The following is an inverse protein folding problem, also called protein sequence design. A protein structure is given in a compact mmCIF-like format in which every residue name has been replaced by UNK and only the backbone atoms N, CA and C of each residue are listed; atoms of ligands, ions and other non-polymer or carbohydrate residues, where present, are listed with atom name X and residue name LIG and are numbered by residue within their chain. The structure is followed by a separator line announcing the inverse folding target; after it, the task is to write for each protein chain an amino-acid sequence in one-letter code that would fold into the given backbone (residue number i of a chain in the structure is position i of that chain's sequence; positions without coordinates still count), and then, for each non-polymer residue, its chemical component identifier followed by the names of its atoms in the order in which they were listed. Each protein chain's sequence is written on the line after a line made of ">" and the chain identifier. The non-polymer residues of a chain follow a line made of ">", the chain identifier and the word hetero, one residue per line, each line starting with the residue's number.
data_IF_495935989075
#
_entry.id   IF_495935989075
#
_cell.length_a   1.000
_cell.length_b   1.000
_cell.length_c   1.000
_cell.angle_alpha   90.00
_cell.angle_beta   90.00
_cell.angle_gamma   90.00
#
_symmetry.space_group_name_H-M   'P 1'
#
loop_
_entity.id
_entity.type
_entity.pdbx_description
1 polymer ?
#
# COMPACT_ATOMS: atom_id res chain seq x y z
N UNK A 1 0.30 23.81 11.04
CA UNK A 1 0.55 24.53 9.46
C UNK A 1 -0.31 24.46 8.43
N UNK A 2 -1.19 25.08 7.65
CA UNK A 2 -1.93 24.93 6.66
C UNK A 2 -1.62 24.38 5.78
N UNK A 3 -2.89 23.33 5.19
CA UNK A 3 -2.58 21.96 3.89
C UNK A 3 -2.60 23.15 2.67
N UNK A 4 -1.41 23.06 2.35
CA UNK A 4 -1.06 24.17 0.72
C UNK A 4 -1.91 23.58 0.18
N UNK A 5 -2.36 22.21 -0.29
CA UNK A 5 -3.22 21.74 -1.38
C UNK A 5 -4.26 21.54 -1.72
N UNK A 6 -5.42 21.73 -0.51
CA UNK A 6 -6.33 21.84 -0.45
C UNK A 6 -7.11 22.74 -1.30
N UNK A 7 -7.04 22.82 -2.69
CA UNK A 7 -7.97 23.90 -3.51
C UNK A 7 -9.75 23.68 -3.03
N UNK A 8 -10.35 25.10 -3.02
CA UNK A 8 -11.77 25.01 -2.96
C UNK A 8 -11.72 25.90 -4.48
N UNK A 9 -13.11 25.51 -5.44
CA UNK A 9 -13.60 25.78 -6.48
C UNK A 9 -14.99 25.94 -6.30
N UNK A 10 -15.28 26.98 -7.14
CA UNK A 10 -16.94 27.10 -7.41
C UNK A 10 -17.23 25.77 -8.19
N UNK A 11 -18.39 25.51 -8.60
CA UNK A 11 -19.35 24.87 -9.44
C UNK A 11 -18.88 25.43 -10.76
N UNK A 12 -19.16 26.89 -11.13
CA UNK A 12 -18.95 27.40 -12.17
C UNK A 12 -17.69 26.92 -13.03
N UNK A 13 -16.24 26.90 -11.69
CA UNK A 13 -15.23 27.15 -12.21
C UNK A 13 -14.60 25.73 -12.35
N UNK A 14 -15.32 24.70 -12.04
CA UNK A 14 -15.14 23.45 -11.92
C UNK A 14 -15.94 23.17 -13.66
N UNK A 15 -16.69 23.75 -14.17
CA UNK A 15 -17.26 23.59 -15.57
C UNK A 15 -16.18 23.86 -16.53
N UNK A 16 -16.04 25.43 -16.28
CA UNK A 16 -15.16 26.04 -16.75
C UNK A 16 -13.51 25.48 -17.54
N UNK A 17 -13.23 24.84 -16.37
CA UNK A 17 -12.11 23.92 -16.55
C UNK A 17 -12.01 22.58 -17.29
N UNK A 18 -13.42 22.30 -16.96
CA UNK A 18 -13.71 20.58 -17.98
C UNK A 18 -14.07 21.20 -19.47
N UNK A 19 -14.52 22.42 -19.72
CA UNK A 19 -14.78 22.76 -21.06
C UNK A 19 -13.33 23.33 -21.82
N UNK A 20 -12.56 23.66 -21.11
CA UNK A 20 -11.12 23.79 -20.93
C UNK A 20 -9.94 22.91 -21.30
N UNK A 21 -10.50 21.65 -21.23
CA UNK A 21 -9.48 20.03 -20.70
C UNK A 21 -8.50 20.24 -19.92
N UNK A 22 -8.79 21.47 -19.06
CA UNK A 22 -7.89 21.04 -17.85
C UNK A 22 -7.85 20.08 -16.78
N UNK A 23 -9.11 19.32 -16.58
CA UNK A 23 -9.93 17.71 -15.79
C UNK A 23 -8.84 16.98 -16.41
N UNK A 24 -8.47 16.30 -15.36
CA UNK A 24 -7.99 14.65 -15.94
C UNK A 24 -8.93 13.95 -15.84
N UNK A 25 -10.27 14.07 -15.92
CA UNK A 25 -11.23 13.31 -16.45
C UNK A 25 -11.50 13.06 -18.06
N UNK A 26 -11.43 11.53 -18.80
CA UNK A 26 -11.62 11.44 -19.83
C UNK A 26 -12.86 11.23 -20.08
N UNK A 27 -13.00 12.22 -21.40
CA UNK A 27 -14.73 11.96 -21.67
C UNK A 27 -15.19 10.79 -22.06
N UNK A 28 -14.36 10.60 -22.51
CA UNK A 28 -14.08 8.96 -23.59
C UNK A 28 -13.83 7.60 -22.71
N UNK A 29 -14.00 8.25 -21.40
CA UNK A 29 -13.78 6.53 -20.33
C UNK A 29 -14.82 5.80 -20.51
N UNK A 30 -14.52 5.10 -21.62
CA UNK A 30 -15.43 4.08 -21.52
C UNK A 30 -14.90 3.11 -20.42
N UNK A 31 -15.26 3.38 -19.02
CA UNK A 31 -15.23 2.50 -18.34
C UNK A 31 -16.71 1.99 -17.41
N UNK A 32 -16.95 0.42 -17.66
CA UNK A 32 -18.48 0.33 -17.44
C UNK A 32 -19.31 0.32 -16.02
N UNK A 33 -19.62 1.33 -15.71
CA UNK A 33 -20.50 1.79 -14.34
C UNK A 33 -21.10 0.52 -14.32
N UNK A 34 -20.56 -0.06 -12.84
CA UNK A 34 -21.02 -1.11 -12.24
C UNK A 34 -21.34 -0.89 -10.92
N UNK A 35 -22.85 -1.06 -11.01
CA UNK A 35 -23.89 -0.87 -9.87
C UNK A 35 -23.10 -2.08 -8.81
N UNK A 36 -22.88 -1.07 -7.66
CA UNK A 36 -22.27 -1.82 -6.62
C UNK A 36 -23.45 -2.93 -5.33
N UNK A 37 -23.90 -3.69 -5.69
CA UNK A 37 -25.34 -4.05 -4.80
C UNK A 37 -25.02 -4.47 -3.25
N UNK A 38 -25.78 -4.26 -2.69
CA UNK A 38 -25.90 -4.62 -1.03
C UNK A 38 -25.12 -5.71 -0.48
N UNK A 39 -25.24 -6.43 -1.38
CA UNK A 39 -24.35 -8.01 -1.55
C UNK A 39 -23.05 -7.90 -1.11
N UNK A 40 -22.28 -6.94 -1.75
CA UNK A 40 -20.86 -6.59 -1.82
C UNK A 40 -20.76 -5.28 -0.74
N UNK A 41 -21.76 -4.65 0.11
CA UNK A 41 -21.40 -4.41 1.26
C UNK A 41 -21.60 -5.04 2.56
N UNK A 42 -22.24 -6.13 2.50
CA UNK A 42 -22.19 -7.09 3.30
C UNK A 42 -21.45 -7.87 3.82
N UNK A 43 -20.23 -7.77 2.50
CA UNK A 43 -18.90 -8.80 2.73
C UNK A 43 -17.73 -7.63 2.73
N UNK A 44 -17.98 -6.50 2.66
CA UNK A 44 -16.71 -5.65 2.25
C UNK A 44 -15.97 -5.34 4.10
N UNK A 45 -14.99 -5.64 3.97
CA UNK A 45 -14.04 -5.47 5.12
C UNK A 45 -13.42 -4.44 5.33
N UNK A 46 -13.68 -3.11 5.38
CA UNK A 46 -13.04 -2.60 6.37
C UNK A 46 -11.71 -2.19 6.52
N UNK A 47 -10.61 -2.03 5.52
CA UNK A 47 -8.73 -2.63 5.71
C UNK A 47 -8.94 -1.27 6.51
N UNK A 48 -8.74 -0.70 7.54
CA UNK A 48 -7.39 0.53 7.35
C UNK A 48 -6.35 0.43 7.21
N UNK A 49 -6.00 1.19 6.56
CA UNK A 49 -4.61 1.85 6.09
C UNK A 49 -3.67 1.33 7.31
N UNK A 50 -3.09 0.74 7.41
CA UNK A 50 -2.00 0.47 8.16
C UNK A 50 -1.26 1.88 8.95
N UNK A 51 -0.92 1.81 9.67
CA UNK A 51 -0.31 2.97 10.32
C UNK A 51 1.09 3.86 9.24
N UNK A 52 1.03 4.47 8.42
CA UNK A 52 1.42 4.86 7.16
C UNK A 52 2.90 4.63 7.23
N UNK A 53 3.43 4.29 5.88
CA UNK A 53 5.23 4.45 6.15
C UNK A 53 5.38 5.35 6.78
N UNK A 54 6.76 5.47 7.75
CA UNK A 54 7.23 6.15 8.80
C UNK A 54 8.64 6.37 7.99
N UNK A 55 8.84 7.90 7.40
CA UNK A 55 9.84 8.54 6.69
C UNK A 55 11.05 8.05 7.72
N UNK A 56 12.09 7.29 7.73
CA UNK A 56 13.09 7.49 8.45
C UNK A 56 14.35 7.55 7.93
N UNK A 57 15.10 8.05 8.51
CA UNK A 57 16.64 8.09 7.89
C UNK A 57 17.72 6.77 8.85
N UNK A 58 17.91 5.85 7.43
CA UNK A 58 18.50 4.38 7.99
C UNK A 58 19.34 4.50 7.12
N UNK A 59 20.65 4.23 7.90
CA UNK A 59 21.75 3.76 7.09
C UNK A 59 21.79 2.55 6.38
N UNK A 60 22.01 2.02 5.02
CA UNK A 60 22.20 0.94 4.54
C UNK A 60 23.80 0.66 3.71
N UNK A 61 24.24 -0.57 3.63
CA UNK A 61 25.13 -0.62 3.09
C UNK A 61 24.88 -0.48 1.28
N UNK A 62 25.81 -0.18 0.87
CA UNK A 62 25.80 0.87 -0.78
C UNK A 62 25.48 -0.67 -1.64
N UNK A 63 26.07 -1.65 -1.72
CA UNK A 63 25.78 -2.94 -2.23
C UNK A 63 24.42 -3.64 -2.32
N UNK A 64 24.09 -3.32 -0.78
CA UNK A 64 22.52 -3.82 -0.59
C UNK A 64 21.60 -2.95 -1.66
N UNK A 65 21.83 -1.37 -1.71
CA UNK A 65 21.10 -0.34 -1.93
C UNK A 65 20.60 -0.72 -3.78
N UNK A 66 22.37 -0.62 -4.16
CA UNK A 66 22.27 -0.91 -5.46
C UNK A 66 21.59 -2.14 -5.60
N UNK A 67 21.67 -2.85 -5.64
CA UNK A 67 21.21 -3.95 -5.72
C UNK A 67 19.62 -4.19 -5.83
N UNK A 68 19.13 -3.33 -5.41
CA UNK A 68 17.64 -3.07 -5.04
C UNK A 68 16.93 -1.70 -6.16
N UNK A 69 17.79 -1.26 -6.13
CA UNK A 69 17.79 0.29 -6.97
C UNK A 69 18.45 -0.46 -8.45
N UNK A 70 18.72 -1.16 -9.18
CA UNK A 70 18.72 -2.50 -10.54
C UNK A 70 17.37 -2.72 -10.55
N UNK A 71 16.83 -3.08 -9.89
CA UNK A 71 14.97 -3.64 -10.09
C UNK A 71 14.31 -2.61 -10.67
N UNK A 72 14.57 -1.60 -10.40
CA UNK A 72 14.01 -0.39 -10.63
C UNK A 72 12.72 0.35 -10.41
N UNK A 73 11.35 0.85 -10.86
CA UNK A 73 10.85 1.77 -10.15
C UNK A 73 9.84 0.98 -8.79
N UNK A 74 9.87 1.46 -7.27
CA UNK A 74 9.99 0.46 -6.30
C UNK A 74 10.44 -0.32 -5.27
N UNK A 75 11.65 -0.06 -5.62
CA UNK A 75 12.94 -0.33 -5.23
C UNK A 75 12.45 -0.73 -3.25
N UNK A 76 12.32 0.75 -3.56
CA UNK A 76 12.20 1.00 -1.83
C UNK A 76 10.58 0.04 -1.09
N UNK A 77 9.68 -0.03 -1.72
CA UNK A 77 8.29 -1.04 -1.18
C UNK A 77 9.52 -2.56 -1.69
N UNK A 78 10.15 -2.96 -2.64
CA UNK A 78 10.82 -3.88 -2.17
C UNK A 78 11.24 -4.58 -1.37
N UNK A 79 12.26 -3.50 -0.88
CA UNK A 79 12.89 -3.51 0.22
C UNK A 79 12.36 -3.35 1.75
N UNK A 80 11.01 -2.53 1.64
CA UNK A 80 10.66 -2.32 2.77
C UNK A 80 9.66 -3.87 3.00
N UNK A 81 9.07 -4.64 1.78
CA UNK A 81 8.55 -6.05 2.19
C UNK A 81 9.45 -6.89 2.44
N UNK A 82 10.98 -6.96 1.94
CA UNK A 82 11.66 -7.94 2.37
C UNK A 82 12.18 -7.93 4.37
N UNK A 83 11.77 -6.75 4.48
CA UNK A 83 12.70 -6.55 6.24
C UNK A 83 11.06 -6.47 6.73
N UNK A 84 9.96 -6.48 6.38
CA UNK A 84 8.53 -7.34 7.02
C UNK A 84 8.61 -8.12 7.28
N UNK A 85 9.12 -9.16 6.04
CA UNK A 85 8.83 -10.55 5.76
C UNK A 85 10.21 -11.04 7.29
N UNK A 86 11.13 -10.69 7.53
CA UNK A 86 12.08 -11.02 8.61
C UNK A 86 11.79 -10.67 9.72
N UNK A 87 10.82 -9.30 9.89
CA UNK A 87 10.50 -9.14 11.17
C UNK A 87 8.99 -10.32 11.82
N UNK A 88 8.50 -10.48 10.74
CA UNK A 88 7.58 -11.75 10.89
C UNK A 88 7.85 -12.97 11.20
N UNK A 89 9.02 -13.63 10.41
CA UNK A 89 9.82 -14.91 10.41
C UNK A 89 10.35 -14.66 12.55
N UNK A 90 10.60 -13.49 12.34
CA UNK A 90 11.27 -13.45 13.80
C UNK A 90 10.43 -13.41 15.19
N UNK A 91 9.15 -12.89 14.67
CA UNK A 91 8.24 -13.10 15.51
C UNK A 91 7.78 -14.34 16.16
N UNK A 92 7.41 -14.98 14.74
CA UNK A 92 6.78 -16.59 14.57
C UNK A 92 7.93 -17.20 15.69
N UNK A 93 9.53 -16.83 15.09
CA UNK A 93 10.33 -17.89 15.75
C UNK A 93 10.52 -17.60 17.43
N UNK A 94 10.03 -16.24 17.78
CA UNK A 94 10.12 -15.83 18.97
C UNK A 94 8.89 -17.01 20.25
N UNK A 95 7.45 -17.04 19.20
CA UNK A 95 6.45 -17.51 20.03
C UNK A 95 6.89 -18.77 20.07
N UNK A 96 7.40 -19.84 19.22
CA UNK A 96 7.81 -20.59 19.00
C UNK A 96 8.88 -21.19 20.51
N UNK A 97 9.50 -20.12 20.16
CA UNK A 97 10.65 -20.75 21.20
C UNK A 97 10.14 -20.48 23.09
N UNK A 98 8.89 -19.52 23.25
CA UNK A 98 8.47 -19.15 24.10
C UNK A 98 7.32 -20.25 24.49
N UNK A 99 6.96 -21.41 23.39
CA UNK A 99 5.95 -22.62 23.65
C UNK A 99 6.59 -24.16 23.29
N UNK A 100 6.44 -24.95 24.45
CA UNK A 100 6.95 -26.30 24.27
C UNK A 100 6.55 -27.02 23.46
N UNK A 101 5.21 -26.40 22.94
CA UNK A 101 4.08 -27.67 22.04
C UNK A 101 4.36 -26.76 21.08
N UNK A 102 4.35 -25.88 20.86
CA UNK A 102 4.84 -24.91 19.30
C UNK A 102 5.95 -25.50 18.03
N UNK A 103 6.37 -26.49 18.92
CA UNK A 103 8.00 -26.45 17.84
C UNK A 103 7.15 -27.54 16.46
N UNK A 104 6.06 -28.14 16.74
CA UNK A 104 5.55 -28.93 15.65
C UNK A 104 4.83 -28.04 14.28
N UNK A 105 4.32 -27.07 14.57
CA UNK A 105 3.84 -26.20 13.28
C UNK A 105 4.30 -25.70 12.87
N UNK A 106 3.39 -26.34 11.10
CA UNK A 106 3.81 -26.19 9.81
C UNK A 106 4.01 -24.92 9.66
N UNK A 107 5.10 -24.21 8.65
CA UNK A 107 5.95 -23.04 8.38
C UNK A 107 4.26 -23.09 7.42
N UNK A 108 3.67 -22.70 7.31
CA UNK A 108 2.37 -22.53 6.32
C UNK A 108 2.02 -21.11 5.87
N UNK A 109 2.35 -20.75 5.01
CA UNK A 109 2.20 -20.47 4.01
C UNK A 109 1.28 -19.09 4.28
N UNK A 110 2.22 -17.83 4.54
CA UNK A 110 1.18 -16.58 4.40
C UNK A 110 2.05 -15.31 3.49
N UNK A 111 3.07 -15.90 2.11
CA UNK A 111 2.97 -14.62 1.50
C UNK A 111 1.86 -14.39 0.52
N UNK A 112 1.34 -13.58 1.88
CA UNK A 112 0.39 -12.59 1.35
C UNK A 112 0.18 -11.44 0.55
N UNK A 113 1.12 -11.69 -0.90
CA UNK A 113 1.47 -10.67 -1.49
C UNK A 113 0.18 -9.49 -1.51
N UNK A 114 0.14 -8.85 -0.70
CA UNK A 114 -0.19 -7.04 -0.16
C UNK A 114 0.79 -6.09 -1.00
N UNK A 115 0.56 -5.60 -2.26
CA UNK A 115 1.49 -5.06 -2.83
C UNK A 115 0.87 -4.04 -2.42
N UNK A 116 1.67 -2.73 -1.88
CA UNK A 116 1.50 -1.48 -1.19
C UNK A 116 2.45 -0.67 -2.12
#
# INVERSE_FOLDING_TARGET
>A
MARKDIKRYSLEELKALRARGKTRTRADADAPVREIDADFWEHAHVVMPGSGKTSVHLRVDSDVLEWFRKQGRGHLSRMNAVLRSYVEAEAMNRLRLGCVSCRNLPRSANASARNY
#
